data_IF_485066407735
#
_entry.id   IF_485066407735
#
_cell.length_a   1.000
_cell.length_b   1.000
_cell.length_c   1.000
_cell.angle_alpha   90.00
_cell.angle_beta   90.00
_cell.angle_gamma   90.00
#
_symmetry.space_group_name_H-M   'P 1'
#
loop_
_entity.id
_entity.type
_entity.pdbx_description
1 polymer ?
#
# COMPACT_ATOMS: atom_id res chain seq x y z
N UNK A 1 -9.53 -3.71 5.59
CA UNK A 1 -8.34 -4.85 5.14
C UNK A 1 -9.14 -6.26 5.37
N UNK A 2 -9.88 -7.36 4.32
CA UNK A 2 -10.98 -7.72 4.06
C UNK A 2 -9.83 -9.61 3.95
N UNK A 3 -8.85 -10.01 4.39
CA UNK A 3 -7.83 -10.70 4.12
C UNK A 3 -8.46 -11.68 5.14
N UNK A 4 -8.95 -13.05 4.98
CA UNK A 4 -9.29 -14.43 5.38
C UNK A 4 -11.05 -14.16 5.70
N UNK A 5 -11.79 -12.92 5.05
CA UNK A 5 -12.72 -12.78 5.40
C UNK A 5 -13.56 -13.53 4.11
N UNK A 6 -14.72 -13.99 4.75
CA UNK A 6 -15.13 -14.69 3.23
C UNK A 6 -16.20 -13.79 2.44
N UNK A 7 -16.70 -13.58 1.75
CA UNK A 7 -17.39 -12.97 0.72
C UNK A 7 -18.53 -11.76 0.83
N UNK A 8 -19.46 -12.73 2.09
CA UNK A 8 -20.56 -12.20 2.63
C UNK A 8 -20.27 -11.07 3.53
N UNK A 9 -19.35 -11.03 4.26
CA UNK A 9 -18.78 -9.94 4.69
C UNK A 9 -18.12 -8.57 4.26
N UNK A 10 -17.49 -9.04 2.95
CA UNK A 10 -17.34 -7.71 2.36
C UNK A 10 -18.44 -7.50 0.98
N UNK A 11 -19.10 -7.82 1.23
CA UNK A 11 -20.62 -7.58 0.82
C UNK A 11 -21.61 -7.21 1.27
N UNK A 12 -21.33 -7.51 2.88
CA UNK A 12 -21.83 -6.65 3.90
C UNK A 12 -21.61 -5.11 4.31
N UNK A 13 -19.98 -5.23 3.76
CA UNK A 13 -19.47 -4.05 4.03
C UNK A 13 -19.52 -3.12 2.88
N UNK A 14 -20.02 -3.60 1.98
CA UNK A 14 -19.76 -2.79 0.40
C UNK A 14 -21.58 -2.06 0.40
N UNK A 15 -22.35 -2.81 0.74
CA UNK A 15 -23.79 -2.49 1.04
C UNK A 15 -23.80 -1.41 1.94
N UNK A 16 -23.38 -1.33 2.91
CA UNK A 16 -22.75 -0.34 4.03
C UNK A 16 -22.36 0.88 3.05
N UNK A 17 -22.15 0.99 2.08
CA UNK A 17 -20.86 2.17 1.43
C UNK A 17 -19.66 2.11 0.81
N UNK A 18 -18.99 0.94 1.74
CA UNK A 18 -17.66 0.74 1.77
C UNK A 18 -17.15 0.03 0.57
N UNK A 19 -16.06 0.94 -0.06
CA UNK A 19 -15.35 0.60 -1.33
C UNK A 19 -13.84 0.30 -1.69
N UNK A 20 -13.40 0.71 -0.73
CA UNK A 20 -11.72 0.06 -1.21
C UNK A 20 -11.62 -1.24 0.20
N UNK A 21 -11.16 -2.18 -0.51
CA UNK A 21 -10.48 -3.46 0.14
C UNK A 21 -9.44 -3.84 -0.35
N UNK A 22 -8.77 -4.20 0.85
CA UNK A 22 -7.41 -4.41 1.31
C UNK A 22 -7.07 -6.31 1.23
N UNK A 23 -6.46 -6.49 -0.05
CA UNK A 23 -6.20 -7.95 0.44
C UNK A 23 -4.56 -8.44 0.70
N UNK A 24 -4.03 -9.35 1.04
CA UNK A 24 -2.90 -9.71 1.43
C UNK A 24 -2.03 -11.08 0.24
N UNK A 25 -3.08 -11.49 -0.08
CA UNK A 25 -2.96 -12.47 -1.21
C UNK A 25 -3.68 -12.37 -2.58
N UNK A 26 -2.91 -12.10 -3.81
CA UNK A 26 -3.30 -12.16 -5.20
C UNK A 26 -4.42 -13.14 -5.39
N UNK A 27 -4.44 -14.70 -4.92
CA UNK A 27 -5.47 -15.06 -5.75
C UNK A 27 -6.85 -15.08 -4.77
N UNK A 28 -6.31 -14.86 -3.45
CA UNK A 28 -7.76 -14.82 -2.90
C UNK A 28 -8.58 -13.17 -3.04
N UNK A 29 -7.73 -11.98 -3.57
CA UNK A 29 -8.01 -11.51 -4.05
C UNK A 29 -8.81 -11.45 -5.47
N UNK A 30 -8.07 -12.07 -6.35
CA UNK A 30 -8.90 -12.51 -7.89
C UNK A 30 -10.17 -13.12 -7.41
N UNK A 31 -10.41 -13.76 -6.40
CA UNK A 31 -11.31 -14.82 -6.69
C UNK A 31 -12.42 -13.75 -6.45
N UNK A 32 -12.48 -12.76 -4.88
CA UNK A 32 -13.29 -11.75 -4.33
C UNK A 32 -13.53 -10.63 -5.90
N UNK A 33 -12.65 -9.95 -6.56
CA UNK A 33 -12.91 -9.40 -7.40
C UNK A 33 -13.49 -10.17 -8.47
N UNK A 34 -13.42 -11.55 -9.25
CA UNK A 34 -14.53 -11.92 -10.13
C UNK A 34 -16.11 -12.13 -9.89
N UNK A 35 -16.26 -12.66 -8.05
CA UNK A 35 -17.15 -12.35 -7.40
C UNK A 35 -18.01 -11.32 -7.12
N UNK A 36 -17.46 -10.14 -6.91
CA UNK A 36 -18.20 -8.71 -6.26
C UNK A 36 -18.38 -8.27 -6.61
N UNK A 37 -18.87 -6.71 -6.51
CA UNK A 37 -19.12 -5.61 -7.49
C UNK A 37 -17.90 -4.98 -8.18
N UNK A 38 -17.96 -4.51 -9.46
CA UNK A 38 -16.51 -4.26 -10.31
C UNK A 38 -16.64 -2.84 -9.98
N UNK A 39 -16.99 -1.82 -9.18
CA UNK A 39 -16.71 -0.77 -8.63
C UNK A 39 -15.82 -0.40 -7.29
N UNK A 40 -15.68 -2.01 -6.73
CA UNK A 40 -14.96 -2.22 -5.77
C UNK A 40 -13.54 -1.40 -5.85
N UNK A 41 -12.84 -0.73 -5.51
CA UNK A 41 -11.44 -0.05 -5.04
C UNK A 41 -10.80 -1.82 -4.70
N UNK A 42 -9.74 -2.56 -5.42
CA UNK A 42 -8.61 -3.27 -4.50
C UNK A 42 -7.41 -2.59 -4.65
N UNK A 43 -7.24 -3.47 -3.38
CA UNK A 43 -5.84 -2.34 -2.63
C UNK A 43 -4.64 -3.71 -2.24
N UNK A 44 -3.67 -4.21 -3.08
CA UNK A 44 -2.87 -5.15 -2.83
C UNK A 44 -1.92 -4.64 -1.74
N UNK A 45 -2.19 -5.06 -0.02
CA UNK A 45 -1.18 -4.46 0.70
C UNK A 45 -0.65 -5.41 1.58
N UNK A 46 -0.21 -6.83 0.86
CA UNK A 46 0.32 -7.90 1.54
C UNK A 46 1.68 -7.72 0.83
N UNK A 47 3.39 -8.52 0.58
CA UNK A 47 4.05 -8.55 -0.19
C UNK A 47 3.88 -9.24 -1.61
N UNK A 48 4.53 -8.29 -2.57
CA UNK A 48 4.10 -8.86 -4.06
C UNK A 48 5.44 -9.91 -4.37
N UNK A 49 4.61 -10.53 -4.82
CA UNK A 49 4.99 -11.86 -5.68
C UNK A 49 5.43 -11.45 -6.99
N UNK A 50 6.74 -11.07 -8.06
CA UNK A 50 6.65 -10.67 -9.22
C UNK A 50 5.84 -11.75 -10.34
N UNK A 51 5.72 -12.70 -10.09
CA UNK A 51 4.73 -13.99 -11.27
C UNK A 51 3.46 -13.46 -11.00
N UNK A 52 3.22 -12.73 -9.91
CA UNK A 52 1.84 -12.93 -9.56
C UNK A 52 1.45 -11.54 -10.09
N UNK A 53 1.69 -10.46 -10.58
CA UNK A 53 1.37 -8.69 -11.01
C UNK A 53 0.40 -8.54 -11.91
N UNK A 54 1.02 -10.17 -12.95
CA UNK A 54 0.33 -9.83 -14.54
C UNK A 54 -1.11 -10.23 -14.13
N UNK A 55 -2.10 -10.69 -13.12
CA UNK A 55 -2.89 -11.66 -12.65
C UNK A 55 -3.77 -10.59 -11.96
N UNK A 56 -3.07 -9.08 -11.61
CA UNK A 56 -3.92 -8.34 -11.10
C UNK A 56 -3.91 -6.55 -11.41
N UNK A 57 -2.60 -6.36 -12.42
CA UNK A 57 -2.07 -5.28 -13.13
C UNK A 57 -3.38 -4.63 -13.98
N UNK A 58 -4.57 -5.57 -14.42
CA UNK A 58 -4.96 -4.78 -15.33
C UNK A 58 -6.59 -4.31 -14.56
N UNK A 59 -6.93 -4.76 -13.19
CA UNK A 59 -7.73 -4.01 -12.80
C UNK A 59 -7.64 -3.55 -10.71
N UNK A 60 -6.48 -3.30 -10.64
CA UNK A 60 -5.84 -3.06 -9.24
C UNK A 60 -6.31 -1.85 -9.53
N UNK A 61 -7.00 -0.93 -8.07
CA UNK A 61 -6.71 0.75 -7.82
C UNK A 61 -5.15 0.51 -7.32
N UNK A 62 -4.95 -0.15 -6.26
CA UNK A 62 -3.80 0.63 -5.91
C UNK A 62 -2.72 -0.67 -4.97
N UNK A 63 -1.50 -0.63 -5.04
CA UNK A 63 -0.32 -1.57 -4.95
C UNK A 63 0.42 -0.77 -3.92
N UNK A 64 0.43 -1.65 -2.79
CA UNK A 64 0.82 -0.42 -1.32
C UNK A 64 2.63 -1.53 -1.79
N UNK A 65 2.56 -2.67 -1.86
CA UNK A 65 3.65 -3.33 -1.31
C UNK A 65 4.89 -3.76 -2.71
N UNK A 66 5.41 -1.64 -2.91
CA UNK A 66 6.03 -2.25 -3.66
C UNK A 66 7.62 -1.82 -2.62
N UNK A 67 8.27 -2.68 -2.34
CA UNK A 67 9.56 -2.96 -1.20
C UNK A 67 10.58 -3.26 -2.00
N UNK A 68 11.06 -3.22 -3.40
CA UNK A 68 12.15 -3.33 -3.93
C UNK A 68 12.34 -2.91 -5.80
N UNK A 69 13.34 -2.42 -6.34
CA UNK A 69 13.45 -2.17 -7.51
C UNK A 69 12.89 -3.20 -8.45
N UNK A 70 12.76 -4.46 -8.24
CA UNK A 70 12.33 -5.75 -9.39
C UNK A 70 10.68 -5.50 -9.38
N UNK A 71 10.15 -5.66 -8.00
CA UNK A 71 8.53 -5.41 -8.06
C UNK A 71 7.84 -3.84 -8.96
N UNK A 72 9.17 -2.78 -8.54
CA UNK A 72 8.87 -1.63 -9.71
C UNK A 72 8.69 -2.05 -11.13
N UNK A 73 9.55 -2.71 -11.47
CA UNK A 73 10.42 -3.09 -12.75
C UNK A 73 9.37 -3.90 -13.51
N UNK A 74 8.30 -5.07 -12.88
CA UNK A 74 7.73 -6.04 -13.34
C UNK A 74 6.04 -5.05 -13.03
N UNK A 75 6.02 -3.87 -12.41
CA UNK A 75 4.73 -3.58 -12.24
C UNK A 75 4.49 -2.95 -13.52
N UNK A 76 5.34 -1.96 -14.23
CA UNK A 76 5.62 -0.96 -15.32
C UNK A 76 5.63 -2.30 -16.18
N UNK A 77 5.88 -3.38 -16.56
CA UNK A 77 5.94 -4.18 -17.51
C UNK A 77 4.89 -4.88 -17.95
N UNK A 78 4.12 -4.92 -16.40
CA UNK A 78 2.46 -5.63 -16.55
C UNK A 78 1.17 -4.32 -17.16
N UNK A 79 1.61 -3.09 -16.72
CA UNK A 79 1.09 -2.20 -16.34
C UNK A 79 0.91 -2.08 -17.94
N UNK A 80 2.15 -1.69 -18.59
CA UNK A 80 1.98 -1.24 -20.17
C UNK A 80 1.45 -2.53 -20.99
N UNK A 81 1.33 -3.89 -20.37
CA UNK A 81 0.82 -4.99 -21.36
C UNK A 81 -0.60 -4.52 -21.24
N UNK A 82 -1.36 -4.13 -20.10
CA UNK A 82 -2.67 -4.42 -19.83
C UNK A 82 -2.49 -2.94 -20.05
N UNK A 83 -2.43 -1.76 -20.85
CA UNK A 83 -2.57 -0.39 -21.17
C UNK A 83 -3.28 0.42 -20.63
N UNK A 84 -2.13 0.59 -19.41
CA UNK A 84 -2.91 1.40 -17.91
C UNK A 84 -2.27 1.50 -17.55
N UNK A 85 -2.02 3.08 -17.09
CA UNK A 85 -1.37 3.45 -15.30
C UNK A 85 -2.09 2.59 -14.26
N UNK A 86 -0.81 1.95 -13.31
CA UNK A 86 -1.53 1.34 -12.01
C UNK A 86 -0.76 2.19 -11.47
N UNK A 87 -1.52 2.59 -9.90
CA UNK A 87 -1.11 3.20 -8.76
C UNK A 87 -0.22 2.34 -7.81
N UNK A 88 0.90 3.29 -7.19
CA UNK A 88 1.75 2.35 -6.34
C UNK A 88 1.85 3.01 -5.11
N UNK A 89 2.54 2.71 -4.19
CA UNK A 89 2.63 3.06 -2.89
C UNK A 89 4.36 2.46 -2.63
N UNK A 90 5.54 3.05 -2.31
CA UNK A 90 6.96 2.87 -2.12
C UNK A 90 6.43 2.28 -1.05
N UNK A 91 7.04 0.96 -0.63
CA UNK A 91 6.96 0.18 1.08
C UNK A 91 7.81 0.58 1.27
N UNK A 92 7.95 1.59 2.40
CA UNK A 92 9.22 1.77 3.12
C UNK A 92 9.91 0.51 5.05
N UNK A 93 11.25 0.31 5.36
CA UNK A 93 10.78 -0.15 6.01
C UNK A 93 11.47 0.61 7.55
N UNK A 94 10.46 0.79 8.28
CA UNK A 94 10.47 1.66 9.46
C UNK A 94 10.63 1.06 10.91
N UNK A 95 10.29 -0.17 10.75
CA UNK A 95 10.48 -1.18 11.70
C UNK A 95 11.29 -1.67 12.15
N UNK A 96 11.91 -1.98 13.63
CA UNK A 96 12.97 -2.26 13.96
C UNK A 96 13.00 -4.05 13.80
N UNK A 97 12.09 -4.90 13.71
CA UNK A 97 12.14 -5.87 12.99
C UNK A 97 13.46 -6.08 11.59
N UNK A 98 13.76 -6.80 11.23
CA UNK A 98 14.84 -6.67 10.31
C UNK A 98 13.86 -7.83 9.03
N UNK A 99 13.31 -8.74 9.69
CA UNK A 99 12.77 -9.68 8.74
C UNK A 99 11.40 -8.63 7.92
N UNK A 100 11.00 -7.57 8.07
CA UNK A 100 10.04 -6.82 7.42
C UNK A 100 10.43 -5.81 6.39
N UNK A 101 9.72 -6.38 5.02
CA UNK A 101 10.08 -5.98 3.69
C UNK A 101 10.24 -4.04 3.67
N UNK A 102 10.79 -3.68 2.93
CA UNK A 102 10.80 -2.49 2.77
C UNK A 102 11.85 -1.59 1.89
N UNK A 103 11.62 -0.73 1.45
CA UNK A 103 13.21 0.29 0.81
C UNK A 103 13.57 0.93 2.46
N UNK A 104 15.20 0.60 2.59
CA UNK A 104 15.83 1.34 3.32
C UNK A 104 15.42 3.29 3.27
N UNK A 105 15.99 4.38 3.99
CA UNK A 105 15.98 5.42 3.56
C UNK A 105 17.40 5.32 2.18
N UNK A 106 18.05 5.38 2.46
CA UNK A 106 19.62 4.94 1.51
C UNK A 106 18.85 4.61 0.02
N UNK A 107 18.21 3.21 -0.21
CA UNK A 107 17.68 3.16 -1.10
C UNK A 107 16.35 3.86 -1.70
N UNK A 108 15.60 4.46 -1.06
CA UNK A 108 14.39 5.27 -1.18
C UNK A 108 14.73 6.73 -1.92
N UNK A 109 15.49 7.54 -1.16
CA UNK A 109 15.99 8.48 -1.59
C UNK A 109 16.23 9.09 -2.97
N UNK A 110 17.09 8.31 -3.22
CA UNK A 110 17.70 8.29 -5.05
C UNK A 110 16.20 7.96 -5.91
N UNK A 111 15.06 6.79 -5.14
CA UNK A 111 13.47 7.05 -6.01
C UNK A 111 12.98 7.73 -5.88
N UNK A 112 12.88 8.69 -5.18
CA UNK A 112 12.01 9.95 -4.64
C UNK A 112 12.35 11.33 -5.73
N UNK A 113 12.81 10.85 -6.87
CA UNK A 113 13.21 11.75 -7.98
C UNK A 113 12.49 12.00 -9.29
N UNK A 114 11.91 13.02 -9.72
CA UNK A 114 11.61 13.07 -11.42
C UNK A 114 12.43 11.77 -11.99
N UNK A 115 13.12 11.82 -12.55
CA UNK A 115 14.36 11.36 -13.36
C UNK A 115 14.44 10.18 -13.51
N UNK A 116 14.34 9.45 -11.95
CA UNK A 116 14.38 8.25 -11.54
C UNK A 116 12.53 7.85 -11.94
N UNK A 117 11.43 8.23 -11.34
CA UNK A 117 10.04 8.13 -11.96
C UNK A 117 9.87 7.62 -12.98
N UNK A 118 10.24 8.52 -14.13
CA UNK A 118 10.57 8.81 -15.20
C UNK A 118 10.74 7.77 -16.76
N UNK A 119 11.72 6.91 -15.51
CA UNK A 119 11.47 5.27 -16.08
C UNK A 119 10.47 4.25 -16.00
N UNK A 120 9.61 4.51 -15.02
CA UNK A 120 8.67 3.92 -14.81
C UNK A 120 6.89 4.65 -15.42
N UNK A 121 6.68 4.91 -16.89
CA UNK A 121 5.78 5.86 -16.94
C UNK A 121 4.35 5.47 -17.21
N UNK A 122 3.90 3.77 -16.89
CA UNK A 122 3.38 3.29 -16.49
C UNK A 122 2.33 3.11 -15.03
N UNK A 123 3.55 3.54 -14.15
CA UNK A 123 3.64 3.21 -12.61
C UNK A 123 3.19 4.58 -11.81
N UNK A 124 2.43 4.95 -11.65
CA UNK A 124 2.39 6.39 -10.48
C UNK A 124 2.34 5.87 -9.33
N UNK A 125 3.64 6.65 -8.79
CA UNK A 125 3.90 6.32 -7.04
C UNK A 125 3.18 7.31 -6.64
N UNK A 126 2.20 7.37 -5.74
CA UNK A 126 0.69 8.18 -5.04
C UNK A 126 1.78 8.08 -4.08
N UNK A 127 2.87 7.82 -3.03
CA UNK A 127 3.24 7.72 -1.73
C UNK A 127 4.16 6.57 -1.26
N UNK A 128 3.93 6.91 0.14
CA UNK A 128 4.76 5.53 0.82
C UNK A 128 3.75 5.11 1.93
N UNK A 129 4.04 3.95 1.89
CA UNK A 129 3.59 3.16 2.50
C UNK A 129 4.56 2.41 4.04
N UNK A 130 4.38 2.09 5.15
CA UNK A 130 5.05 1.82 6.06
C UNK A 130 4.00 0.76 7.15
N UNK A 131 4.70 0.00 7.92
CA UNK A 131 4.62 -0.80 9.19
C UNK A 131 5.30 -0.73 10.24
N UNK A 132 5.36 -0.18 10.97
CA UNK A 132 5.67 0.28 12.54
C UNK A 132 5.89 -1.48 12.97
N UNK A 133 6.64 -1.56 14.57
CA UNK A 133 6.73 -2.54 14.91
C UNK A 133 5.89 -3.12 15.59
N UNK A 134 5.93 -4.46 15.87
CA UNK A 134 4.65 -4.96 16.65
C UNK A 134 5.47 -4.27 18.15
N UNK A 135 4.92 -3.82 19.02
CA UNK A 135 5.80 -3.63 20.00
C UNK A 135 4.47 -2.60 21.02
N UNK A 136 4.33 -2.91 22.07
CA UNK A 136 3.11 -2.04 23.18
C UNK A 136 3.86 -0.68 23.59
N UNK A 137 5.06 -0.64 22.98
CA UNK A 137 5.94 0.88 23.02
C UNK A 137 5.70 2.08 22.27
N UNK A 138 4.26 2.89 22.41
CA UNK A 138 3.78 3.66 21.97
C UNK A 138 4.78 4.59 21.28
N UNK A 139 5.96 5.09 22.36
CA UNK A 139 6.91 5.99 21.77
C UNK A 139 7.84 5.89 20.64
N UNK A 140 8.13 4.41 20.66
CA UNK A 140 8.75 3.83 19.27
C UNK A 140 8.12 3.50 18.14
N UNK A 141 6.68 2.99 18.20
CA UNK A 141 5.86 3.66 17.09
C UNK A 141 5.37 4.60 16.68
N UNK A 142 5.45 5.71 17.22
CA UNK A 142 5.13 6.75 16.98
C UNK A 142 6.62 7.60 16.32
N UNK A 143 7.25 7.91 16.99
CA UNK A 143 9.06 7.95 16.32
C UNK A 143 8.84 7.20 14.66
N UNK A 144 8.99 5.73 14.73
CA UNK A 144 8.48 5.30 13.38
C UNK A 144 7.96 6.16 12.03
N UNK A 145 6.97 6.34 12.57
CA UNK A 145 5.81 7.01 11.85
C UNK A 145 5.96 8.39 11.60
N UNK A 146 6.36 8.97 12.37
CA UNK A 146 7.30 10.76 12.16
C UNK A 146 8.41 10.31 11.22
N UNK A 147 9.02 9.23 11.11
CA UNK A 147 10.53 9.26 10.44
C UNK A 147 9.58 9.05 9.02
N UNK A 148 8.55 8.18 8.85
CA UNK A 148 7.92 8.12 7.18
C UNK A 148 7.38 8.98 7.01
N UNK A 149 6.55 10.00 7.69
CA UNK A 149 6.16 11.16 7.61
C UNK A 149 6.87 12.12 7.29
N UNK A 150 8.14 12.49 7.71
CA UNK A 150 8.92 13.35 7.44
C UNK A 150 9.77 12.90 5.72
N UNK A 151 9.74 11.49 5.42
CA UNK A 151 10.47 11.28 4.25
C UNK A 151 9.56 11.06 3.08
N UNK A 152 7.71 11.30 3.39
CA UNK A 152 6.83 11.19 2.94
C UNK A 152 6.96 13.14 2.66
N UNK A 153 6.63 14.05 3.31
CA UNK A 153 6.80 15.37 3.12
C UNK A 153 7.86 15.76 2.21
N UNK A 154 9.37 15.15 2.17
CA UNK A 154 10.33 15.16 1.52
C UNK A 154 10.21 15.15 0.30
N UNK A 155 10.10 13.77 -0.05
CA UNK A 155 9.57 13.43 -0.91
C UNK A 155 8.21 14.14 -2.09
N UNK A 156 6.91 14.43 -1.58
CA UNK A 156 6.18 15.74 -2.05
C UNK A 156 6.95 16.91 -2.21
N UNK A 157 7.67 17.57 -1.82
CA UNK A 157 8.24 18.74 -1.81
C UNK A 157 9.23 18.65 -3.04
N UNK A 158 10.11 17.61 -3.13
CA UNK A 158 11.10 17.04 -4.14
C UNK A 158 10.70 17.12 -5.25
N UNK A 159 9.39 16.08 -5.49
CA UNK A 159 8.65 15.45 -6.29
C UNK A 159 7.99 16.35 -7.08
N UNK A 160 6.85 17.28 -6.34
CA UNK A 160 6.08 18.74 -6.62
C UNK A 160 4.81 17.89 -7.67
N UNK A 161 4.59 16.60 -7.78
CA UNK A 161 3.53 15.73 -8.17
C UNK A 161 2.61 15.94 -7.38
N UNK A 162 1.37 16.93 -7.47
CA UNK A 162 -0.04 16.92 -7.11
C UNK A 162 -0.81 15.53 -6.81
N UNK A 163 -0.17 14.22 -7.43
CA UNK A 163 -0.83 12.93 -7.27
C UNK A 163 -0.13 12.37 -6.06
N UNK A 164 1.22 12.88 -5.73
CA UNK A 164 1.97 12.62 -4.57
C UNK A 164 1.23 12.60 -3.25
N UNK A 165 0.33 12.06 -2.96
CA UNK A 165 -1.03 12.42 -1.66
C UNK A 165 -1.02 11.44 -0.62
N UNK A 166 -0.75 9.85 -0.86
CA UNK A 166 -0.76 9.03 0.20
C UNK A 166 -0.27 8.25 0.95
N UNK A 167 0.31 8.33 2.37
CA UNK A 167 0.83 8.19 3.57
C UNK A 167 -0.07 6.97 4.09
N UNK A 168 0.48 5.63 3.44
CA UNK A 168 -0.85 4.67 3.95
C UNK A 168 0.42 3.85 5.41
N UNK A 169 -0.85 4.61 6.40
CA UNK A 169 0.50 3.70 7.94
C UNK A 169 -0.70 3.58 8.65
N UNK A 170 -0.84 2.46 9.65
CA UNK A 170 -1.65 2.25 10.63
C UNK A 170 -2.65 1.57 10.53
N UNK A 171 -2.48 0.45 11.55
CA UNK A 171 -3.84 -0.65 11.38
C UNK A 171 -4.39 -1.14 12.60
N UNK A 172 -5.26 -1.89 12.64
CA UNK A 172 -6.45 -1.60 13.92
C UNK A 172 -5.86 -1.69 15.25
N UNK A 173 -4.48 -1.65 15.64
CA UNK A 173 -3.84 -1.66 17.39
C UNK A 173 -3.40 -0.22 17.27
N UNK A 174 -2.91 0.67 16.03
CA UNK A 174 -2.12 1.44 16.47
C UNK A 174 -2.37 3.10 15.29
N UNK A 175 -3.61 2.60 14.43
CA UNK A 175 -4.37 4.17 13.79
C UNK A 175 -4.77 5.34 14.29
N UNK A 176 -4.91 5.33 15.36
CA UNK A 176 -4.54 6.77 16.18
C UNK A 176 -3.44 7.20 15.75
N UNK A 177 -2.57 6.79 16.77
CA UNK A 177 -1.09 7.17 16.31
C UNK A 177 -0.65 7.71 14.97
N UNK A 178 -0.71 6.68 14.04
CA UNK A 178 -0.77 6.71 12.78
C UNK A 178 -1.38 8.34 12.28
N UNK A 179 -2.58 8.71 12.23
CA UNK A 179 -3.40 9.64 12.37
C UNK A 179 -3.01 11.17 12.69
N UNK A 180 -2.60 11.03 13.83
CA UNK A 180 -1.48 11.84 14.51
C UNK A 180 -0.14 12.06 14.14
N UNK A 181 0.08 10.88 13.50
CA UNK A 181 1.56 11.55 12.51
C UNK A 181 1.56 11.71 10.69
N UNK A 182 0.27 11.93 10.19
CA UNK A 182 -0.30 12.31 9.20
C UNK A 182 -0.50 11.42 7.80
N UNK A 183 -0.70 10.14 8.75
CA UNK A 183 -1.67 8.93 7.63
C UNK A 183 -2.55 9.48 7.17
N UNK A 184 -2.85 9.14 5.74
CA UNK A 184 -3.87 9.67 4.90
C UNK A 184 -4.82 8.51 4.16
N UNK A 185 -3.99 7.42 4.65
CA UNK A 185 -4.71 5.92 4.57
C UNK A 185 -4.49 4.92 5.80
N UNK A 186 -5.51 4.59 6.32
CA UNK A 186 -5.47 3.71 7.63
C UNK A 186 -5.77 2.46 6.50
N UNK A 187 -4.90 0.78 7.59
CA UNK A 187 -5.27 -0.23 6.92
C UNK A 187 -5.93 -1.02 8.10
N UNK A 188 -7.06 -0.70 8.35
CA UNK A 188 -7.43 -1.79 9.70
C UNK A 188 -8.47 -3.49 8.79
N UNK A 189 -8.60 -3.70 9.78
CA UNK A 189 -9.15 -4.95 9.23
C UNK A 189 -10.05 -5.60 10.84
N UNK A 190 -9.61 -6.01 11.49
CA UNK A 190 -10.18 -6.57 12.91
C UNK A 190 -10.87 -5.60 13.38
N UNK A 191 -10.61 -4.41 13.42
CA UNK A 191 -11.10 -3.15 14.21
C UNK A 191 -12.93 -3.00 13.64
N UNK A 192 -12.76 -3.56 11.96
CA UNK A 192 -14.40 -3.19 11.60
C UNK A 192 -14.97 -4.61 10.81
N UNK A 193 -14.38 -5.94 10.69
CA UNK A 193 -14.87 -7.76 10.74
C UNK A 193 -14.57 -8.45 11.79
N UNK A 194 -13.86 -7.57 13.13
CA UNK A 194 -13.89 -8.54 14.56
C UNK A 194 -12.67 -9.68 14.18
N UNK A 195 -12.42 -9.76 15.44
CA UNK A 195 -11.17 -11.08 15.60
C UNK A 195 -11.03 -12.21 14.92
N UNK A 196 -10.17 -12.50 14.39
CA UNK A 196 -10.32 -14.20 14.02
C UNK A 196 -10.74 -15.27 14.80
#
# INVERSE_FOLDING_TARGET
VAKTKPREDLQTAYDAGQRDFGENRVQEMAEKHAALPKDIRWHMIGHVQTNKIKEFAPWIHLVHGVDRIKVLEVLETEAAKAGRAVDALLQVHIAQEETKFGFSSEELIPLLTRTALQAYPNVRIRGLMGMASFTPDQQQVAHEFAQLSALFLAGKEQLGFDYFDTLSMGMSGDWPLAIANGSTLIRVGSALFGSR
#
